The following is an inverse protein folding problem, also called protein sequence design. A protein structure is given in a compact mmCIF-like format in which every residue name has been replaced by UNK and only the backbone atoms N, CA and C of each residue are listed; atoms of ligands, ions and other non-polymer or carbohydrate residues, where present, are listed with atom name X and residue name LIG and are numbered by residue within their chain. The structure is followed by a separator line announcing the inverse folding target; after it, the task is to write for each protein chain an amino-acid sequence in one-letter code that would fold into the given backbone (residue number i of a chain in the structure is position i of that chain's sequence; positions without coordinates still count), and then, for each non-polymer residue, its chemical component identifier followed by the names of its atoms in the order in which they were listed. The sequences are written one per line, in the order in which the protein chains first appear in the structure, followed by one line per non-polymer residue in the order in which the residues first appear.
data_IF_927336129677
#
_entry.id   IF_927336129677
#
_cell.length_a   1.000
_cell.length_b   1.000
_cell.length_c   1.000
_cell.angle_alpha   90.00
_cell.angle_beta   90.00
_cell.angle_gamma   90.00
#
_symmetry.space_group_name_H-M   'P 1'
#
loop_
_entity.id
_entity.type
_entity.pdbx_description
1 polymer ?
#
# COMPACT_ATOMS: atom_id res chain seq x y z
N UNK A 1 -18.62 20.88 2.78
CA UNK A 1 -18.54 19.36 2.45
C UNK A 1 -17.30 18.65 1.92
N UNK A 2 -16.58 19.03 0.79
CA UNK A 2 -15.23 18.19 0.40
C UNK A 2 -14.08 18.32 1.25
N UNK A 3 -14.27 19.50 2.28
CA UNK A 3 -13.03 19.01 3.06
C UNK A 3 -13.35 17.87 4.15
N UNK A 4 -14.61 17.70 4.62
CA UNK A 4 -14.85 16.60 5.69
C UNK A 4 -14.84 15.45 4.70
N UNK A 5 -15.25 15.60 3.09
CA UNK A 5 -14.79 14.16 3.00
C UNK A 5 -13.41 13.51 2.87
N UNK A 6 -12.92 14.34 2.73
CA UNK A 6 -11.25 14.33 2.25
C UNK A 6 -10.49 14.24 3.68
N UNK A 7 -10.94 14.66 4.98
CA UNK A 7 -10.60 14.44 6.28
C UNK A 7 -10.74 12.39 6.14
N UNK A 8 -11.67 11.78 6.08
CA UNK A 8 -11.59 10.84 6.60
C UNK A 8 -11.31 9.60 5.22
N UNK A 9 -10.63 9.99 4.23
CA UNK A 9 -10.29 9.11 3.42
C UNK A 9 -9.49 8.22 3.09
N UNK A 10 -8.57 7.89 4.20
CA UNK A 10 -8.19 7.17 5.08
C UNK A 10 -9.12 5.64 5.44
N UNK A 11 -10.04 6.03 6.01
CA UNK A 11 -11.18 5.25 6.39
C UNK A 11 -12.41 4.89 5.22
N UNK A 12 -12.78 5.76 4.63
CA UNK A 12 -13.87 5.50 3.68
C UNK A 12 -13.53 4.70 2.51
N UNK A 13 -12.27 4.99 1.78
CA UNK A 13 -11.46 4.30 0.99
C UNK A 13 -11.28 3.02 0.73
N UNK A 14 -11.17 2.44 1.83
CA UNK A 14 -10.62 1.51 1.98
C UNK A 14 -11.82 0.34 2.20
N UNK A 15 -12.73 0.98 3.23
CA UNK A 15 -13.93 0.22 3.52
C UNK A 15 -14.70 0.60 1.92
N UNK A 16 -15.02 1.23 1.22
CA UNK A 16 -15.55 1.23 -0.30
C UNK A 16 -15.22 0.08 -1.24
N UNK A 17 -13.44 -0.15 -0.92
CA UNK A 17 -12.53 -1.21 -1.50
C UNK A 17 -13.43 -2.11 -1.19
N UNK A 18 -13.30 -2.86 0.25
CA UNK A 18 -13.87 -3.72 1.05
C UNK A 18 -15.09 -4.27 0.26
N UNK A 19 -16.07 -3.29 0.15
CA UNK A 19 -17.66 -3.34 -0.32
C UNK A 19 -17.60 -4.08 -1.66
N UNK A 20 -16.92 -3.10 -2.87
CA UNK A 20 -16.70 -3.75 -3.83
C UNK A 20 -15.74 -5.46 -3.97
N UNK A 21 -15.13 -4.97 -3.01
CA UNK A 21 -14.22 -6.51 -2.88
C UNK A 21 -14.97 -7.58 -2.88
N UNK A 22 -16.03 -7.28 -1.66
CA UNK A 22 -17.18 -8.75 -1.12
C UNK A 22 -18.20 -8.40 -2.45
N UNK A 23 -18.63 -7.72 -3.06
CA UNK A 23 -19.47 -7.97 -4.30
C UNK A 23 -18.58 -9.12 -5.52
N UNK A 24 -17.02 -8.51 -5.44
CA UNK A 24 -16.51 -9.61 -6.84
C UNK A 24 -15.82 -10.73 -6.38
N UNK A 25 -15.89 -11.33 -5.11
CA UNK A 25 -15.03 -12.38 -4.27
C UNK A 25 -15.18 -13.87 -4.79
N UNK A 26 -16.33 -13.79 -5.29
CA UNK A 26 -16.30 -14.99 -6.58
C UNK A 26 -15.60 -15.07 -7.63
N UNK A 27 -14.84 -14.09 -8.34
CA UNK A 27 -14.41 -13.80 -9.33
C UNK A 27 -12.95 -13.92 -9.46
N UNK A 28 -12.65 -13.73 -7.97
CA UNK A 28 -11.36 -13.34 -7.60
C UNK A 28 -10.57 -14.96 -6.79
N UNK A 29 -9.15 -15.46 -8.27
CA UNK A 29 -8.39 -16.37 -7.16
C UNK A 29 -7.57 -16.29 -5.82
N UNK A 30 -7.71 -17.74 -4.94
CA UNK A 30 -7.73 -18.15 -3.62
C UNK A 30 -6.37 -17.26 -2.82
N UNK A 31 -5.63 -17.23 -4.01
CA UNK A 31 -4.31 -17.09 -3.30
C UNK A 31 -4.31 -15.16 -3.06
N UNK A 32 -5.24 -14.56 -4.16
CA UNK A 32 -5.38 -12.94 -3.70
C UNK A 32 -6.30 -12.96 -3.18
N UNK A 33 -7.36 -13.39 -2.91
CA UNK A 33 -8.85 -13.47 -2.46
C UNK A 33 -8.66 -12.99 -0.83
N UNK A 34 -7.87 -14.43 0.13
CA UNK A 34 -7.41 -13.80 1.47
C UNK A 34 -6.75 -12.86 1.95
N UNK A 35 -5.56 -12.62 1.09
CA UNK A 35 -4.96 -11.79 1.39
C UNK A 35 -5.49 -9.67 0.95
N UNK A 36 -6.34 -9.81 0.00
CA UNK A 36 -7.04 -8.70 -0.58
C UNK A 36 -8.16 -8.47 0.93
N UNK A 37 -8.97 -9.54 1.69
CA UNK A 37 -9.69 -9.60 2.21
C UNK A 37 -8.76 -8.90 3.37
N UNK A 38 -7.73 -9.86 3.98
CA UNK A 38 -7.42 -9.44 5.19
C UNK A 38 -6.79 -7.46 4.94
N UNK A 39 -6.22 -7.48 4.51
CA UNK A 39 -5.59 -6.29 4.08
C UNK A 39 -6.65 -5.34 4.07
N UNK A 40 -7.28 -4.92 3.25
CA UNK A 40 -8.76 -4.45 3.11
C UNK A 40 -9.55 -4.08 4.23
N UNK A 41 -9.65 -5.10 5.12
CA UNK A 41 -9.89 -5.22 6.91
C UNK A 41 -9.63 -4.58 7.71
N UNK A 42 -7.74 -5.08 7.62
CA UNK A 42 -7.06 -4.38 8.74
C UNK A 42 -7.15 -3.00 8.24
N UNK A 43 -7.43 -2.13 7.22
CA UNK A 43 -6.55 -0.99 6.95
C UNK A 43 -8.26 -0.26 7.39
N UNK A 44 -9.36 -0.55 6.56
CA UNK A 44 -10.89 -0.45 7.39
C UNK A 44 -11.11 -0.25 9.01
N UNK A 45 -9.88 -1.04 9.49
CA UNK A 45 -10.57 -1.15 10.96
C UNK A 45 -9.28 -0.26 11.87
N UNK A 46 -8.28 -0.52 11.44
CA UNK A 46 -7.03 0.87 11.94
C UNK A 46 -7.44 2.11 11.76
N UNK A 47 -7.58 1.95 10.28
CA UNK A 47 -8.06 3.48 10.25
C UNK A 47 -9.01 4.41 10.75
N UNK A 48 -10.11 3.29 11.02
CA UNK A 48 -11.43 3.64 11.86
C UNK A 48 -10.83 4.11 13.20
N UNK A 49 -10.26 3.13 13.61
CA UNK A 49 -9.74 4.40 15.00
C UNK A 49 -8.91 4.87 15.33
N UNK A 50 -8.04 5.31 14.51
CA UNK A 50 -6.94 6.07 14.39
C UNK A 50 -8.19 7.87 13.83
N UNK A 51 -8.50 7.38 13.12
CA UNK A 51 -10.21 8.53 12.88
C UNK A 51 -10.95 8.94 14.13
N UNK A 52 -11.62 7.92 14.80
CA UNK A 52 -11.68 7.71 15.84
C UNK A 52 -11.12 8.78 16.98
N UNK A 53 -9.90 7.91 17.01
CA UNK A 53 -8.95 8.49 18.03
C UNK A 53 -8.70 10.09 18.10
N UNK A 54 -8.35 10.56 17.05
CA UNK A 54 -7.97 11.45 15.99
C UNK A 54 -9.36 12.58 16.38
N UNK A 55 -10.59 12.12 16.10
CA UNK A 55 -12.04 13.12 16.67
C UNK A 55 -11.84 13.61 18.11
N UNK A 56 -11.79 12.34 18.96
CA UNK A 56 -11.82 12.77 20.45
C UNK A 56 -10.06 13.31 21.11
N UNK A 57 -9.21 13.66 20.02
CA UNK A 57 -8.03 13.75 20.44
C UNK A 57 -7.25 13.49 21.39
N UNK A 58 -7.50 11.85 20.97
CA UNK A 58 -6.66 10.70 21.79
C UNK A 58 -5.61 10.26 21.06
N UNK A 59 -4.15 10.63 21.37
CA UNK A 59 -3.24 10.45 20.58
C UNK A 59 -3.18 8.99 20.03
N UNK A 60 -2.86 8.94 18.90
CA UNK A 60 -2.86 7.52 18.15
C UNK A 60 -1.40 7.43 17.13
N UNK A 61 -0.48 8.10 17.67
CA UNK A 61 0.98 7.70 17.46
C UNK A 61 1.11 6.67 17.32
N UNK A 62 1.00 6.06 18.16
CA UNK A 62 1.69 4.42 18.48
C UNK A 62 1.03 3.70 17.32
N UNK A 63 -0.39 4.06 17.10
CA UNK A 63 -0.97 3.17 15.58
C UNK A 63 -0.20 3.52 14.92
N UNK A 64 0.41 4.59 14.36
CA UNK A 64 1.22 4.88 12.88
C UNK A 64 2.75 3.72 12.85
N UNK A 65 3.10 3.44 14.01
CA UNK A 65 4.31 2.42 13.86
C UNK A 65 3.71 0.87 13.10
N UNK A 66 2.41 0.60 14.22
CA UNK A 66 1.83 -0.41 13.76
C UNK A 66 1.34 -0.74 12.22
N UNK A 67 0.64 0.48 12.22
CA UNK A 67 0.26 0.28 10.68
C UNK A 67 1.26 0.21 9.44
N UNK A 68 2.63 0.91 9.61
CA UNK A 68 3.62 1.22 8.78
C UNK A 68 4.79 -0.32 8.56
N UNK A 69 4.75 -0.60 9.92
CA UNK A 69 5.01 -2.05 9.99
C UNK A 69 3.82 -3.27 8.96
N UNK A 70 3.19 -3.29 9.80
CA UNK A 70 1.76 -4.24 9.26
C UNK A 70 1.63 -3.69 7.69
N UNK A 71 1.70 -2.67 7.04
CA UNK A 71 2.06 -2.72 5.60
C UNK A 71 3.23 -2.94 5.01
N UNK A 72 4.51 -2.80 5.61
CA UNK A 72 5.59 -3.63 5.04
C UNK A 72 5.83 -4.78 5.24
N UNK A 73 5.40 -5.62 6.22
CA UNK A 73 5.61 -7.11 6.42
C UNK A 73 4.17 -8.01 5.20
N UNK A 74 2.82 -7.21 5.24
CA UNK A 74 2.00 -7.62 4.78
C UNK A 74 2.03 -7.64 2.68
N UNK A 75 2.57 -6.33 2.77
CA UNK A 75 2.89 -6.04 0.82
C UNK A 75 3.65 -6.50 0.39
N UNK A 76 4.97 -7.16 1.46
CA UNK A 76 6.38 -7.55 1.25
C UNK A 76 5.95 -8.99 0.80
N UNK A 77 5.49 -9.51 1.68
CA UNK A 77 5.07 -11.12 1.49
C UNK A 77 4.40 -11.07 0.16
N UNK A 78 3.46 -10.23 0.26
CA UNK A 78 2.02 -10.27 -1.12
C UNK A 78 3.26 -10.49 -2.55
N UNK A 79 4.44 -8.72 -2.42
CA UNK A 79 4.98 -9.15 -3.99
C UNK A 79 6.06 -9.93 -3.80
N UNK A 80 6.74 -10.22 -2.84
CA UNK A 80 7.67 -11.29 -3.08
C UNK A 80 7.13 -13.27 -3.03
N UNK A 81 6.32 -13.10 -2.32
CA UNK A 81 5.86 -14.62 -2.30
C UNK A 81 4.84 -15.18 -3.20
N UNK A 82 3.48 -14.46 -2.85
CA UNK A 82 2.50 -14.61 -3.87
C UNK A 82 2.99 -14.40 -5.03
N UNK A 83 3.25 -13.04 -5.81
CA UNK A 83 3.10 -12.48 -7.25
C UNK A 83 4.76 -13.09 -7.55
N UNK A 84 5.95 -12.41 -7.08
CA UNK A 84 7.23 -12.77 -7.37
C UNK A 84 7.67 -14.28 -7.48
N UNK A 85 6.58 -14.96 -6.55
CA UNK A 85 7.41 -16.67 -6.09
C UNK A 85 9.08 -17.02 -5.94
N UNK A 86 9.67 -15.21 -5.19
CA UNK A 86 10.63 -15.88 -4.77
C UNK A 86 10.74 -16.33 -3.22
N UNK A 87 11.84 -16.68 -2.79
CA UNK A 87 12.37 -17.75 -1.81
C UNK A 87 12.07 -17.09 -0.64
N UNK A 88 11.81 -18.21 0.54
CA UNK A 88 10.77 -17.55 1.51
C UNK A 88 11.86 -16.61 2.42
N UNK A 89 13.39 -17.22 2.12
CA UNK A 89 14.17 -16.37 2.91
C UNK A 89 14.57 -14.86 2.57
N UNK A 90 14.47 -14.65 1.24
CA UNK A 90 14.32 -13.13 1.08
C UNK A 90 13.38 -12.26 2.10
N UNK A 91 12.13 -12.82 1.73
CA UNK A 91 10.86 -11.90 2.76
C UNK A 91 11.62 -12.01 4.18
N UNK A 92 11.96 -13.02 4.63
CA UNK A 92 12.60 -13.16 5.82
C UNK A 92 13.80 -11.68 6.51
N UNK A 93 14.41 -12.06 5.42
CA UNK A 93 15.58 -11.05 5.07
C UNK A 93 15.31 -9.11 5.30
N UNK A 94 13.94 -9.51 3.75
CA UNK A 94 13.67 -7.64 4.11
C UNK A 94 12.32 -7.38 5.61
N UNK A 95 11.94 -8.23 5.51
CA UNK A 95 10.66 -8.25 6.55
C UNK A 95 11.32 -7.72 7.89
N UNK A 96 12.77 -8.96 8.39
CA UNK A 96 12.93 -9.02 9.58
C UNK A 96 13.87 -7.63 9.42
N UNK A 97 14.71 -7.54 8.69
CA UNK A 97 15.60 -6.29 9.00
C UNK A 97 14.69 -4.89 8.74
N UNK A 98 13.76 -4.81 8.24
CA UNK A 98 12.71 -4.04 8.53
C UNK A 98 12.44 -3.93 10.22
N UNK A 99 12.18 -4.71 10.54
CA UNK A 99 11.77 -5.09 11.48
C UNK A 99 12.42 -5.01 13.09
N UNK A 100 13.56 -5.06 12.56
CA UNK A 100 15.32 -4.65 13.47
C UNK A 100 14.95 -3.38 13.57
N UNK A 101 15.00 -2.80 12.33
CA UNK A 101 15.40 -1.74 12.35
C UNK A 101 13.84 -0.25 12.90
N UNK A 102 12.95 -0.66 12.74
CA UNK A 102 11.81 -0.44 13.27
C UNK A 102 12.08 -0.34 15.17
N UNK A 103 11.97 -1.68 15.26
CA UNK A 103 12.55 -1.82 16.65
C UNK A 103 14.05 -0.73 17.32
N UNK A 104 14.94 -0.69 16.31
CA UNK A 104 15.69 0.28 17.17
C UNK A 104 15.45 2.10 16.52
N UNK A 105 14.79 2.44 15.62
CA UNK A 105 14.54 3.58 15.36
C UNK A 105 12.63 3.74 16.85
N UNK A 106 12.26 2.59 17.40
CA UNK A 106 11.23 3.55 18.43
C UNK A 106 12.23 3.46 19.49
N UNK A 107 13.18 2.68 19.96
CA UNK A 107 14.05 2.56 21.18
C UNK A 107 14.93 4.00 20.84
N UNK A 108 15.48 4.54 19.89
CA UNK A 108 16.19 5.84 19.96
C UNK A 108 16.14 6.81 19.13
N UNK A 109 14.89 6.77 18.44
CA UNK A 109 15.03 8.17 17.56
C UNK A 109 13.68 8.51 17.36
N UNK A 110 12.69 7.51 17.50
CA UNK A 110 11.31 8.23 17.12
C UNK A 110 10.21 7.14 17.95
N UNK A 111 10.08 7.72 19.79
CA UNK A 111 9.43 6.69 20.56
C UNK A 111 8.42 6.87 20.32
N UNK A 112 7.81 5.06 20.82
CA UNK A 112 6.50 4.84 20.32
C UNK A 112 5.36 6.04 20.48
N UNK A 113 5.12 6.66 21.92
CA UNK A 113 3.78 7.26 22.49
C UNK A 113 4.19 8.91 21.86
N UNK A 114 5.27 9.53 21.08
CA UNK A 114 5.66 10.92 21.77
C UNK A 114 5.87 11.48 20.10
N UNK A 115 6.66 10.66 19.53
CA UNK A 115 6.66 10.95 18.19
C UNK A 115 6.58 9.92 16.95
N UNK A 116 6.16 10.99 15.60
CA UNK A 116 5.64 10.39 14.96
C UNK A 116 6.60 9.61 14.44
N UNK A 117 6.47 8.17 13.41
CA UNK A 117 7.01 7.47 12.61
C UNK A 117 8.04 8.02 11.36
N UNK A 118 8.17 9.18 11.06
CA UNK A 118 8.55 9.46 9.81
C UNK A 118 10.01 8.71 9.50
N UNK A 119 10.97 8.23 10.44
CA UNK A 119 11.98 7.55 9.49
C UNK A 119 11.15 5.84 9.30
N UNK A 120 11.03 5.47 10.16
CA UNK A 120 10.69 4.35 9.40
C UNK A 120 9.37 4.41 8.26
N UNK A 121 8.29 5.30 8.51
CA UNK A 121 7.56 5.23 7.20
C UNK A 121 8.53 5.40 5.85
N UNK A 122 9.84 5.99 6.00
CA UNK A 122 10.46 6.64 4.69
C UNK A 122 10.85 5.18 4.30
N UNK A 123 11.58 4.53 4.98
CA UNK A 123 12.48 3.70 4.92
C UNK A 123 11.66 2.48 4.35
N UNK A 124 10.04 2.29 4.67
CA UNK A 124 9.21 1.28 4.51
C UNK A 124 8.31 1.38 3.31
N UNK A 125 8.04 2.81 3.19
CA UNK A 125 8.03 3.05 1.42
C UNK A 125 8.55 3.03 0.71
N UNK A 126 10.09 3.61 0.91
CA UNK A 126 11.41 3.34 -0.07
C UNK A 126 11.39 1.38 -0.34
N UNK A 127 11.28 0.71 0.54
CA UNK A 127 11.41 -0.56 0.33
C UNK A 127 10.18 -0.72 -0.83
N UNK A 128 9.18 -0.82 -0.35
CA UNK A 128 8.15 -1.17 -1.02
C UNK A 128 7.60 -0.74 -2.42
N UNK A 129 8.41 0.99 -2.60
CA UNK A 129 8.33 1.22 -4.37
C UNK A 129 9.64 0.45 -4.70
N UNK A 130 10.92 0.29 -4.35
CA UNK A 130 11.64 -0.69 -4.82
C UNK A 130 11.49 -2.04 -5.03
N UNK A 131 10.34 -2.68 -4.64
CA UNK A 131 10.06 -3.74 -4.47
C UNK A 131 9.05 -4.15 -6.05
N UNK A 132 8.24 -3.12 -5.93
CA UNK A 132 7.28 -2.21 -6.90
C UNK A 132 7.61 -2.43 -8.07
N UNK A 133 9.05 -1.45 -8.20
CA UNK A 133 9.37 -1.54 -9.53
C UNK A 133 10.28 -2.46 -10.21
N UNK A 134 10.53 -3.09 -9.24
CA UNK A 134 11.66 -4.57 -9.31
C UNK A 134 9.91 -5.59 -10.25
N UNK A 135 9.07 -5.39 -9.16
CA UNK A 135 7.48 -6.54 -10.30
C UNK A 135 7.17 -5.64 -11.95
N UNK A 136 7.63 -4.40 -12.03
CA UNK A 136 7.01 -4.03 -13.35
C UNK A 136 8.24 -3.76 -13.93
N UNK A 137 9.33 -4.05 -13.29
CA UNK A 137 10.68 -4.73 -14.24
C UNK A 137 10.84 -6.27 -14.80
N UNK A 138 9.85 -7.04 -14.26
CA UNK A 138 9.61 -8.50 -14.48
C UNK A 138 8.43 -8.76 -15.63
N UNK A 139 7.74 -7.57 -15.21
CA UNK A 139 6.21 -7.90 -16.32
C UNK A 139 6.80 -7.05 -17.39
N UNK A 140 7.82 -5.77 -17.57
CA UNK A 140 7.88 -5.53 -18.73
C UNK A 140 9.02 -6.12 -19.70
N UNK A 141 9.33 -7.62 -19.36
CA UNK A 141 9.86 -8.73 -19.84
C UNK A 141 8.83 -9.99 -20.48
N UNK A 142 8.01 -10.18 -19.81
CA UNK A 142 6.93 -10.92 -19.85
C UNK A 142 6.18 -10.80 -21.38
N UNK A 143 5.42 -11.77 -21.87
CA UNK A 143 4.62 -11.26 -23.05
C UNK A 143 3.19 -10.94 -22.60
N UNK A 144 3.64 -10.73 -21.64
CA UNK A 144 1.59 -9.95 -20.76
C UNK A 144 2.12 -8.50 -20.82
N UNK A 145 3.17 -8.16 -20.99
CA UNK A 145 3.24 -6.35 -21.51
C UNK A 145 2.39 -6.02 -22.26
N UNK A 146 1.68 -7.00 -23.30
CA UNK A 146 1.22 -6.20 -24.36
C UNK A 146 -0.42 -6.04 -24.01
N UNK A 147 -0.88 -6.52 -22.61
CA UNK A 147 -2.11 -6.63 -21.92
C UNK A 147 -1.93 -6.22 -20.42
N UNK A 148 -0.94 -5.59 -19.81
CA UNK A 148 -0.49 -6.06 -18.63
C UNK A 148 -1.64 -4.80 -17.96
N UNK A 149 -2.42 -3.97 -18.32
CA UNK A 149 -3.60 -2.99 -17.89
C UNK A 149 -5.02 -3.52 -17.68
N UNK A 150 -4.72 -4.94 -18.05
CA UNK A 150 -5.78 -6.16 -17.64
C UNK A 150 -5.61 -6.67 -16.66
N UNK A 151 -4.49 -6.69 -16.43
CA UNK A 151 -3.66 -7.45 -15.36
C UNK A 151 -4.62 -6.83 -13.64
N UNK A 152 -5.27 -7.79 -13.18
CA UNK A 152 -5.68 -7.15 -11.31
C UNK A 152 -4.19 -7.01 -10.73
N UNK A 153 -3.02 -7.56 -10.94
CA UNK A 153 -2.09 -7.52 -9.70
C UNK A 153 -1.44 -6.21 -10.45
N UNK A 154 -1.64 -5.92 -12.16
CA UNK A 154 -0.83 -4.38 -12.12
C UNK A 154 -0.96 -3.47 -11.34
N UNK A 155 -2.25 -3.39 -11.30
CA UNK A 155 -2.90 -2.34 -10.73
C UNK A 155 -2.68 -2.14 -8.97
N UNK A 156 -2.94 -3.06 -8.72
CA UNK A 156 -2.54 -3.45 -6.88
C UNK A 156 -1.22 -3.27 -6.83
N UNK A 157 -0.62 -3.19 -7.68
CA UNK A 157 0.96 -3.32 -8.19
C UNK A 157 1.45 -1.85 -8.34
N UNK A 158 0.72 -0.96 -8.78
CA UNK A 158 0.74 0.41 -9.25
C UNK A 158 0.54 1.47 -8.00
N UNK A 159 -0.55 1.23 -7.06
CA UNK A 159 -1.55 1.69 -6.37
C UNK A 159 -0.09 1.29 -5.23
N UNK A 160 0.46 0.60 -4.66
CA UNK A 160 1.41 0.82 -3.76
C UNK A 160 2.87 1.85 -4.02
N UNK A 161 3.08 1.48 -5.60
CA UNK A 161 4.34 2.34 -6.18
C UNK A 161 4.05 3.60 -5.58
N UNK A 162 2.72 4.24 -6.91
CA UNK A 162 2.07 5.29 -6.59
C UNK A 162 2.17 6.46 -5.23
N UNK A 163 1.08 5.45 -4.45
CA UNK A 163 1.27 5.67 -2.89
C UNK A 163 2.45 5.80 -1.86
N UNK A 164 3.70 4.80 -2.36
CA UNK A 164 4.85 4.74 -1.75
C UNK A 164 5.96 6.30 -2.34
N UNK A 165 5.68 6.38 -3.67
CA UNK A 165 6.43 7.73 -4.31
C UNK A 165 5.95 9.16 -3.59
N UNK A 166 4.50 9.34 -3.47
CA UNK A 166 3.92 10.12 -3.57
C UNK A 166 4.30 10.87 -1.79
N UNK A 167 3.81 9.38 -1.13
CA UNK A 167 4.08 9.36 0.42
C UNK A 167 5.46 9.75 0.95
N UNK A 168 6.27 9.75 0.38
CA UNK A 168 7.83 9.59 0.39
C UNK A 168 8.16 10.85 0.30
N UNK A 169 7.88 11.20 -0.88
CA UNK A 169 7.67 12.89 -1.77
C UNK A 169 7.41 13.79 -0.79
N UNK A 170 6.06 13.79 0.11
CA UNK A 170 5.12 14.50 0.88
C UNK A 170 5.94 14.65 2.20
N UNK A 171 6.45 13.10 2.90
CA UNK A 171 7.40 13.29 4.11
C UNK A 171 8.59 14.23 3.79
N UNK A 172 9.77 13.80 3.02
CA UNK A 172 10.71 14.62 3.14
C UNK A 172 10.36 16.46 2.65
N UNK A 173 9.25 16.22 1.99
CA UNK A 173 8.41 17.78 1.81
C UNK A 173 8.40 18.64 3.06
N UNK A 174 7.91 17.79 3.88
CA UNK A 174 7.25 18.16 5.08
C UNK A 174 8.28 18.39 6.20
N UNK A 175 9.24 17.28 6.46
CA UNK A 175 10.58 17.83 6.95
C UNK A 175 11.34 19.10 6.78
N UNK A 176 11.35 19.52 5.05
CA UNK A 176 11.93 20.44 5.05
C UNK A 176 11.17 21.71 5.42
N UNK A 177 9.88 22.04 4.96
CA UNK A 177 8.93 22.90 5.56
C UNK A 177 9.26 23.11 7.29
N UNK A 178 8.98 22.13 7.97
CA UNK A 178 9.71 22.22 9.44
C UNK A 178 10.63 22.66 9.55
N UNK A 179 11.75 22.61 9.29
CA UNK A 179 13.27 22.49 9.55
C UNK A 179 13.51 24.34 8.45
N UNK A 180 12.47 24.50 7.95
CA UNK A 180 12.36 26.00 7.19
C UNK A 180 11.51 26.88 8.30
N UNK A 181 10.83 26.18 9.01
CA UNK A 181 10.50 27.07 9.86
C UNK A 181 8.69 28.28 9.14
N UNK A 182 8.48 27.14 8.09
CA UNK A 182 7.20 27.57 7.63
C UNK A 182 5.93 25.81 7.36
N UNK A 183 5.64 26.37 8.95
CA UNK A 183 4.39 25.41 9.27
C UNK A 183 3.08 25.33 8.26
N UNK A 184 2.98 26.43 8.00
CA UNK A 184 1.58 26.25 6.94
C UNK A 184 1.41 25.64 5.89
N UNK A 185 3.35 25.40 5.11
CA UNK A 185 3.28 25.03 3.88
C UNK A 185 3.12 23.28 4.21
N UNK A 186 4.25 22.66 5.45
CA UNK A 186 4.28 21.74 6.00
C UNK A 186 3.07 21.01 6.16
N UNK A 187 1.71 21.97 6.55
CA UNK A 187 0.14 21.64 7.18
C UNK A 187 -0.23 21.17 5.66
N UNK A 188 -0.04 21.89 4.59
CA UNK A 188 -0.58 21.78 3.25
C UNK A 188 -0.04 20.23 2.99
N UNK A 189 1.71 19.78 3.06
CA UNK A 189 1.42 18.55 2.29
C UNK A 189 1.35 17.46 2.85
N UNK A 190 0.90 17.63 4.17
CA UNK A 190 0.46 16.68 4.89
C UNK A 190 -1.01 16.35 4.28
N UNK A 191 -1.82 17.47 3.74
CA UNK A 191 -3.39 17.01 3.15
C UNK A 191 -3.01 16.12 1.42
N UNK A 192 -1.74 16.26 1.15
CA UNK A 192 -1.14 14.85 0.16
C UNK A 192 -1.39 14.08 0.46
N UNK A 193 -0.98 13.61 1.92
CA UNK A 193 -1.43 12.36 1.95
C UNK A 193 -2.96 11.46 2.01
N UNK A 194 -3.92 12.29 2.47
CA UNK A 194 -5.07 12.17 1.58
C UNK A 194 -5.34 11.48 0.61
N UNK A 195 -4.58 12.28 -0.27
CA UNK A 195 -4.90 11.88 -1.76
C UNK A 195 -3.93 11.18 -2.31
N UNK A 196 -3.01 10.45 -1.53
CA UNK A 196 -1.88 9.24 -1.70
C UNK A 196 -3.04 8.15 -1.49
N UNK A 197 -3.87 8.44 -0.33
CA UNK A 197 -4.98 7.07 0.34
C UNK A 197 -5.79 6.93 -1.23
N UNK A 198 -5.93 8.32 -1.35
CA UNK A 198 -7.57 8.06 -2.08
C UNK A 198 -7.01 7.65 -4.19
N UNK A 199 -5.72 7.66 -4.26
CA UNK A 199 -5.26 7.36 -5.55
C UNK A 199 -4.99 5.64 -4.91
N UNK A 200 -4.35 5.45 -3.96
CA UNK A 200 -3.97 4.31 -3.75
C UNK A 200 -5.58 2.81 -3.51
N UNK A 201 -6.17 3.14 -3.29
CA UNK A 201 -7.50 2.61 -3.05
C UNK A 201 -8.58 2.75 -4.82
N UNK A 202 -8.47 3.94 -4.87
CA UNK A 202 -8.63 4.13 -6.41
C UNK A 202 -8.49 3.11 -7.57
N UNK A 203 -7.01 2.67 -7.31
CA UNK A 203 -5.91 2.06 -8.17
C UNK A 203 -6.67 0.36 -7.62
N UNK A 204 -6.66 0.37 -6.35
CA UNK A 204 -7.43 -0.65 -6.04
C UNK A 204 -8.80 -1.33 -6.42
N UNK A 205 -9.68 -0.73 -6.65
CA UNK A 205 -11.13 -0.57 -7.46
C UNK A 205 -11.05 -1.16 -8.89
N UNK A 206 -10.12 -0.16 -9.64
CA UNK A 206 -9.84 -1.04 -10.98
C UNK A 206 -9.12 -1.94 -11.16
N UNK A 207 -8.49 -2.14 -10.05
CA UNK A 207 -7.86 -3.66 -10.35
C UNK A 207 -8.86 -4.93 -10.32
N UNK A 208 -9.68 -4.33 -8.95
CA UNK A 208 -10.41 -5.54 -8.62
C UNK A 208 -11.78 -5.66 -9.86
N UNK A 209 -11.94 -4.96 -10.73
CA UNK A 209 -12.80 -4.20 -11.99
C UNK A 209 -11.92 -5.37 -13.16
N UNK A 210 -10.89 -5.34 -12.98
CA UNK A 210 -10.37 -6.28 -13.86
C UNK A 210 -10.62 -7.34 -14.28
N UNK A 211 -11.15 -8.18 -12.44
CA UNK A 211 -11.39 -9.50 -12.44
C UNK A 211 -13.04 -9.70 -13.19
N UNK A 212 -13.89 -8.66 -13.62
CA UNK A 212 -14.90 -8.97 -14.55
C UNK A 212 -14.56 -9.12 -15.93
N UNK A 213 -13.24 -8.89 -16.40
CA UNK A 213 -13.48 -9.24 -18.13
C UNK A 213 -13.16 -10.94 -18.22
N UNK A 214 -13.70 -11.22 -18.73
CA UNK A 214 -13.58 -12.82 -19.26
C UNK A 214 -12.18 -12.90 -19.58
N UNK A 215 -11.80 -13.83 -19.53
CA UNK A 215 -10.46 -14.46 -20.09
C UNK A 215 -10.91 -14.76 -21.53
N UNK A 216 -9.89 -14.17 -22.48
CA UNK A 216 -9.77 -14.62 -23.82
C UNK A 216 -9.40 -15.52 -24.07
N UNK A 217 -9.90 -16.51 -24.92
CA UNK A 217 -9.44 -18.07 -25.05
C UNK A 217 -8.00 -17.65 -25.50
N UNK A 218 -6.72 -17.77 -25.22
CA UNK A 218 -5.44 -18.17 -25.93
C UNK A 218 -5.48 -18.41 -26.83
N UNK A 219 -5.40 -17.90 -28.27
CA UNK A 219 -5.31 -18.51 -29.51
C UNK A 219 -4.16 -19.60 -29.53
N UNK A 220 -3.22 -19.62 -28.64
CA UNK A 220 -2.25 -20.36 -28.59
C UNK A 220 -2.15 -21.97 -28.05
N UNK A 221 -3.25 -22.75 -28.20
CA UNK A 221 -2.92 -23.93 -28.37
C UNK A 221 -2.70 -24.38 -29.69
N UNK A 222 -1.37 -24.07 -29.80
CA UNK A 222 -0.45 -24.53 -31.03
C UNK A 222 -0.28 -26.29 -30.58
N UNK A 223 -0.89 -26.84 -31.47
CA UNK A 223 -0.90 -28.47 -31.56
C UNK A 223 0.62 -28.74 -31.53
N UNK A 224 0.92 -29.42 -30.53
CA UNK A 224 2.36 -29.88 -30.45
C UNK A 224 2.26 -30.87 -31.45
N UNK A 225 2.74 -30.62 -32.94
CA UNK A 225 3.44 -31.32 -33.63
C UNK A 225 4.07 -32.61 -33.61
N UNK A 226 4.20 -33.80 -33.16
CA UNK A 226 4.92 -34.90 -32.62
C UNK A 226 6.13 -35.11 -33.16
#
# INVERSE_FOLDING_TARGET
MLKHLLRFSDTYMPLLTLIIYLFQRKKIGDYHKWFLFFYLLFNTVIYGICGYMGYHYISNLYLYHIIHWAELVSVTYYLLILILRKKQSVFYFVAGGYTIFELINIALWEPFFTAFNGNGVTVGNLTILLLSMYYMLQLSKSDDILHFQRLPVFWFVSAFLVSCALSTLALISYKVYMLLGIPDQARFVWRLMNVTYILKFAFFIVGLSCYNRPPRRSSSQHPSLS
#
